data_IF_319534530980
#
_entry.id   IF_319534530980
#
_cell.length_a   1.000
_cell.length_b   1.000
_cell.length_c   1.000
_cell.angle_alpha   90.00
_cell.angle_beta   90.00
_cell.angle_gamma   90.00
#
_symmetry.space_group_name_H-M   'P 1'
#
loop_
_entity.id
_entity.type
_entity.pdbx_description
1 polymer ?
#
# COMPACT_ATOMS: atom_id res chain seq x y z
N UNK A 1 7.76 -18.02 12.84
CA UNK A 1 6.11 -17.63 12.29
C UNK A 1 6.53 -16.60 11.48
N UNK A 2 6.51 -17.00 10.05
CA UNK A 2 6.51 -16.00 8.90
C UNK A 2 6.08 -14.36 9.25
N UNK A 3 6.68 -13.44 9.35
CA UNK A 3 6.49 -11.79 9.20
C UNK A 3 4.94 -12.01 7.97
N UNK A 4 3.81 -11.57 8.04
CA UNK A 4 3.23 -11.29 7.20
C UNK A 4 3.50 -10.16 6.49
N UNK A 5 3.83 -10.45 5.03
CA UNK A 5 4.11 -9.38 4.51
C UNK A 5 2.80 -8.33 4.00
N UNK A 6 3.63 -6.82 4.93
CA UNK A 6 3.17 -5.79 4.31
C UNK A 6 3.68 -4.76 3.72
N UNK A 7 2.91 -4.40 2.97
CA UNK A 7 3.09 -3.06 1.91
C UNK A 7 2.28 -1.80 2.89
N UNK A 8 3.67 -0.82 2.86
CA UNK A 8 2.61 0.57 3.55
C UNK A 8 2.17 1.40 1.94
N UNK A 9 0.87 2.01 2.42
CA UNK A 9 0.23 2.70 1.35
C UNK A 9 -0.40 4.36 2.14
N UNK A 10 -0.12 5.04 0.86
CA UNK A 10 -0.90 6.21 1.42
C UNK A 10 -1.69 6.20 0.39
N UNK A 11 -2.74 6.86 0.90
CA UNK A 11 -4.12 7.27 0.37
C UNK A 11 -4.33 8.87 0.76
N UNK A 12 -4.74 9.83 -0.06
CA UNK A 12 -4.76 11.25 -0.15
C UNK A 12 -6.09 11.14 -0.75
N UNK A 13 -7.08 12.28 -0.06
CA UNK A 13 -8.74 12.71 0.28
C UNK A 13 -9.05 13.76 -0.72
N UNK A 14 -10.11 13.76 -0.98
CA UNK A 14 -10.59 15.49 -1.51
C UNK A 14 -11.23 16.06 -0.18
N UNK A 15 -10.61 17.42 0.16
CA UNK A 15 -9.98 17.50 1.08
C UNK A 15 -8.97 18.19 2.18
N UNK A 16 -8.11 17.05 1.52
CA UNK A 16 -6.48 17.30 1.76
C UNK A 16 -6.33 16.22 3.18
N UNK A 17 -7.12 15.61 3.39
CA UNK A 17 -6.61 14.36 4.43
C UNK A 17 -6.22 13.50 3.84
N UNK A 18 -4.75 12.86 4.93
CA UNK A 18 -4.05 11.88 4.16
C UNK A 18 -3.98 10.90 5.31
N UNK A 19 -4.05 9.74 4.71
CA UNK A 19 -3.94 8.56 5.92
C UNK A 19 -2.80 7.23 5.27
N UNK A 20 -2.27 6.71 6.10
CA UNK A 20 -1.49 6.17 6.04
C UNK A 20 -1.99 4.87 6.86
N UNK A 21 -1.72 3.86 6.04
CA UNK A 21 -2.11 2.07 6.80
C UNK A 21 -0.92 1.00 6.04
N UNK A 22 -0.47 -0.06 6.81
CA UNK A 22 0.42 -1.10 6.46
C UNK A 22 -0.81 -2.14 5.70
N UNK A 23 -1.10 -2.80 4.82
CA UNK A 23 -1.99 -3.64 4.28
C UNK A 23 -1.01 -4.78 3.74
N UNK A 24 -1.95 -5.77 3.23
CA UNK A 24 -1.58 -7.07 2.24
C UNK A 24 -1.10 -6.42 1.23
N UNK A 25 -0.31 -7.39 0.61
CA UNK A 25 0.33 -7.08 -1.31
C UNK A 25 -1.15 -6.86 -1.78
N UNK A 26 -1.84 -8.08 -1.39
CA UNK A 26 -3.35 -8.16 -2.34
C UNK A 26 -4.33 -7.58 -1.72
N UNK A 27 -4.08 -6.39 -1.02
CA UNK A 27 -4.98 -5.81 -0.38
C UNK A 27 -4.62 -4.35 -1.20
N UNK A 28 -3.59 -4.06 -1.49
CA UNK A 28 -3.23 -3.03 -2.07
C UNK A 28 -3.27 -3.46 -3.85
N UNK A 29 -3.43 -4.19 -3.93
CA UNK A 29 -3.56 -4.46 -5.36
C UNK A 29 -5.30 -4.56 -5.65
N UNK A 30 -6.45 -4.96 -4.98
CA UNK A 30 -7.44 -4.93 -5.14
C UNK A 30 -7.79 -3.06 -4.45
N UNK A 31 -7.34 -2.52 -3.95
CA UNK A 31 -7.73 -0.83 -3.69
C UNK A 31 -7.17 -0.23 -5.29
N UNK A 32 -5.80 -0.60 -5.91
CA UNK A 32 -5.56 -0.39 -7.00
C UNK A 32 -6.63 -0.18 -8.04
N UNK A 33 -7.06 -1.93 -8.29
CA UNK A 33 -8.25 -2.30 -9.15
C UNK A 33 -9.01 -1.39 -9.42
N UNK A 34 -9.64 -1.29 -7.96
CA UNK A 34 -11.25 -0.48 -7.48
C UNK A 34 -11.05 0.87 -7.85
N UNK A 35 -10.10 1.62 -7.76
CA UNK A 35 -9.77 2.98 -8.16
C UNK A 35 -9.88 2.88 -9.87
N UNK A 36 -9.19 2.10 -11.06
CA UNK A 36 -9.06 1.87 -11.79
C UNK A 36 -10.77 1.89 -12.75
N UNK A 37 -11.27 1.07 -11.63
CA UNK A 37 -12.72 0.50 -12.45
C UNK A 37 -13.63 1.69 -11.46
N UNK A 38 -13.26 2.90 -10.88
CA UNK A 38 -14.15 3.35 -10.15
C UNK A 38 -14.70 4.81 -11.56
N UNK A 39 -13.56 5.26 -11.60
CA UNK A 39 -13.23 5.82 -13.00
C UNK A 39 -14.46 6.18 -14.25
N UNK A 40 -14.92 4.29 -14.51
CA UNK A 40 -15.61 3.97 -15.15
C UNK A 40 -17.16 3.98 -15.12
N UNK A 41 -17.33 4.18 -13.43
CA UNK A 41 -18.02 4.03 -13.05
C UNK A 41 -18.81 5.56 -12.52
N UNK A 42 -18.04 6.47 -12.69
CA UNK A 42 -18.35 8.01 -12.02
C UNK A 42 -19.91 8.38 -12.68
N UNK A 43 -20.85 7.84 -13.18
CA UNK A 43 -22.18 7.99 -13.43
C UNK A 43 -23.24 7.39 -11.98
N UNK A 44 -22.77 6.35 -12.12
CA UNK A 44 -23.80 5.52 -11.28
C UNK A 44 -23.48 5.88 -9.59
N UNK A 45 -23.20 6.58 -8.80
CA UNK A 45 -23.00 7.19 -8.02
C UNK A 45 -22.93 6.60 -6.23
N UNK A 46 -22.15 5.63 -6.28
CA UNK A 46 -21.60 5.40 -4.79
C UNK A 46 -20.17 4.08 -5.53
N UNK A 47 -19.01 4.54 -4.94
CA UNK A 47 -18.21 2.94 -5.20
C UNK A 47 -16.94 3.80 -3.60
N UNK A 48 -17.35 2.50 -2.75
CA UNK A 48 -17.21 2.02 -1.48
C UNK A 48 -16.36 0.94 -1.66
N UNK A 49 -14.84 0.80 -1.02
CA UNK A 49 -14.21 -0.46 -0.85
C UNK A 49 -13.97 -0.65 0.78
N UNK A 50 -13.88 -1.99 1.28
CA UNK A 50 -13.50 -2.90 2.27
C UNK A 50 -11.87 -2.63 2.16
N UNK A 51 -10.61 -2.12 3.14
CA UNK A 51 -9.72 -2.20 2.64
C UNK A 51 -9.20 -2.67 4.00
N UNK A 52 -8.50 -4.23 4.02
CA UNK A 52 -8.18 -5.20 5.19
C UNK A 52 -6.83 -4.08 5.62
N UNK A 53 -6.50 -3.67 6.63
CA UNK A 53 -5.13 -2.94 6.86
C UNK A 53 -4.80 -3.73 8.74
N UNK A 54 -3.67 -3.37 8.74
CA UNK A 54 -2.80 -3.94 10.31
C UNK A 54 -3.66 -3.01 11.47
N UNK A 55 -4.14 -2.53 11.50
CA UNK A 55 -4.68 -1.72 12.29
C UNK A 55 -6.20 -1.70 12.57
N UNK A 56 -6.75 -2.58 11.32
CA UNK A 56 -8.10 -2.47 11.36
C UNK A 56 -8.77 -2.46 9.82
N UNK A 57 -10.03 -2.30 10.31
CA UNK A 57 -10.47 -2.68 8.04
C UNK A 57 -11.15 -1.36 8.48
N UNK A 58 -10.65 -0.61 7.24
CA UNK A 58 -11.30 0.61 6.37
C UNK A 58 -12.39 0.53 5.57
N UNK A 59 -13.34 1.34 5.24
CA UNK A 59 -14.24 1.65 4.28
C UNK A 59 -14.01 3.24 3.93
N UNK A 60 -13.02 2.85 2.58
CA UNK A 60 -12.54 3.73 1.59
C UNK A 60 -13.64 4.22 0.32
N UNK A 61 -14.28 5.48 0.88
CA UNK A 61 -14.83 6.04 -0.31
C UNK A 61 -14.07 6.29 -1.63
N UNK A 62 -14.29 5.35 -2.85
CA UNK A 62 -13.31 5.34 -3.77
C UNK A 62 -13.14 6.99 -4.62
N UNK A 63 -14.43 7.30 -5.06
CA UNK A 63 -14.73 8.84 -5.51
C UNK A 63 -13.85 10.04 -4.87
N UNK A 64 -13.72 9.95 -3.25
CA UNK A 64 -13.31 10.70 -2.84
C UNK A 64 -11.56 10.61 -2.81
N UNK A 65 -10.90 9.60 -3.16
CA UNK A 65 -9.44 9.26 -3.29
C UNK A 65 -9.19 10.17 -4.50
N UNK A 66 -7.56 11.00 -4.28
CA UNK A 66 -7.31 11.61 -4.96
C UNK A 66 -6.16 11.10 -5.78
N UNK A 67 -4.96 10.40 -4.41
CA UNK A 67 -4.28 9.24 -5.09
C UNK A 67 -4.15 8.50 -4.13
N UNK A 68 -3.29 7.25 -4.68
CA UNK A 68 -2.62 5.97 -3.55
C UNK A 68 -1.30 6.26 -3.96
N UNK A 69 -0.37 5.77 -2.74
CA UNK A 69 0.86 5.99 -2.91
C UNK A 69 1.19 4.85 -1.84
N UNK A 70 1.89 3.80 -3.08
CA UNK A 70 2.29 2.62 -2.37
C UNK A 70 3.67 2.14 -2.77
N UNK A 71 4.17 2.45 -1.59
CA UNK A 71 5.70 2.28 -1.12
C UNK A 71 6.26 0.80 -1.56
N UNK A 72 7.24 1.18 -2.87
CA UNK A 72 7.88 0.18 -3.00
C UNK A 72 8.62 -0.53 -1.61
N UNK A 73 8.77 -1.82 -0.98
CA UNK A 73 10.12 -2.32 -0.66
C UNK A 73 11.23 -1.64 -0.86
N UNK A 74 11.49 -1.39 0.13
CA UNK A 74 13.31 -1.08 -0.34
C UNK A 74 13.93 -2.70 -0.19
N UNK A 75 13.80 -3.32 -1.06
CA UNK A 75 14.44 -4.74 -1.28
C UNK A 75 15.88 -4.69 -0.02
N UNK A 76 15.91 -5.40 0.94
CA UNK A 76 17.00 -5.14 2.12
C UNK A 76 17.85 -5.83 0.81
N UNK A 77 18.34 -5.03 0.30
CA UNK A 77 19.89 -5.12 -0.38
C UNK A 77 20.19 -5.25 1.20
N UNK A 78 20.66 -6.57 1.27
CA UNK A 78 21.71 -7.32 2.23
C UNK A 78 23.15 -6.52 2.16
N UNK A 79 23.17 -5.60 2.20
CA UNK A 79 24.60 -5.36 2.59
C UNK A 79 25.47 -5.93 2.86
N UNK A 80 25.88 -7.47 2.27
CA UNK A 80 26.67 -8.15 2.27
C UNK A 80 27.77 -7.53 1.68
N UNK A 81 27.64 -6.63 1.52
CA UNK A 81 29.74 -5.57 1.39
C UNK A 81 30.45 -6.25 2.07
N UNK A 82 30.89 -7.01 2.36
CA UNK A 82 31.48 -7.62 4.33
C UNK A 82 32.77 -6.95 3.12
N UNK A 83 32.90 -6.21 4.46
CA UNK A 83 34.34 -5.12 4.35
C UNK A 83 34.76 -5.92 6.01
N UNK A 84 36.48 -6.40 5.89
CA UNK A 84 37.03 -7.12 6.95
C UNK A 84 36.54 -8.82 6.84
N UNK A 85 37.89 -9.88 7.20
CA UNK A 85 39.37 -9.39 7.53
C UNK A 85 39.98 -10.26 7.01
N UNK A 86 41.20 -9.99 6.71
CA UNK A 86 42.66 -10.75 6.92
C UNK A 86 42.81 -11.82 6.35
N UNK A 87 43.64 -11.96 5.84
CA UNK A 87 44.54 -13.46 5.28
C UNK A 87 45.12 -13.75 6.82
N UNK A 88 46.04 -15.36 6.66
CA UNK A 88 46.77 -16.06 5.96
C UNK A 88 47.00 -17.64 6.00
N UNK A 89 47.28 -18.35 5.25
CA UNK A 89 48.62 -18.77 5.38
C UNK A 89 48.31 -20.09 3.89
#
# INVERSE_FOLDING_TARGET
MAETERVRIEVAFDGGQIMGALVTPSSADALEQALGSAELRAGTGEAALALEAEDGRYTIALQRVVYVKRFARESRVESRVGFGSAAPS
#
